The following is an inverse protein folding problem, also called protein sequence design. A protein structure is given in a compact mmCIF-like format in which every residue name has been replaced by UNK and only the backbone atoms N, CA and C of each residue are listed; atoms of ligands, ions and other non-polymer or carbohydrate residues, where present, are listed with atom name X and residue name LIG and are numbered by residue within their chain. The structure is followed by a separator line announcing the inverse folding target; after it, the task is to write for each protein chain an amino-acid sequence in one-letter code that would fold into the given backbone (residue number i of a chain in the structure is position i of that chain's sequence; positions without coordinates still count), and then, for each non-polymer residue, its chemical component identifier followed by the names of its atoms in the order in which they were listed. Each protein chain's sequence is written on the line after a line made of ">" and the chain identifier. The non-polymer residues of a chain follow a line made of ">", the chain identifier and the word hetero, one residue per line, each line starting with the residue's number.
data_IF_437643530843
#
_entry.id   IF_437643530843
#
_cell.length_a   1.000
_cell.length_b   1.000
_cell.length_c   1.000
_cell.angle_alpha   90.00
_cell.angle_beta   90.00
_cell.angle_gamma   90.00
#
_symmetry.space_group_name_H-M   'P 1'
#
loop_
_entity.id
_entity.type
_entity.pdbx_description
1 polymer ?
#
# COMPACT_ATOMS: atom_id res chain seq x y z
N UNK A 1 28.90 -18.83 26.43
CA UNK A 1 27.43 -18.79 26.63
C UNK A 1 27.39 -17.15 27.71
N UNK A 2 27.76 -16.03 27.38
CA UNK A 2 28.04 -15.05 27.94
C UNK A 2 27.91 -13.23 27.30
N UNK A 3 27.67 -13.70 25.96
CA UNK A 3 27.23 -12.44 25.17
C UNK A 3 25.78 -11.97 24.72
N UNK A 4 25.56 -13.28 24.04
CA UNK A 4 24.15 -13.60 24.09
C UNK A 4 23.05 -13.35 24.97
N UNK A 5 23.40 -13.60 25.91
CA UNK A 5 22.52 -13.63 27.25
C UNK A 5 22.66 -11.95 27.91
N UNK A 6 23.06 -11.53 27.98
CA UNK A 6 23.30 -10.05 28.45
C UNK A 6 22.88 -9.45 27.09
N UNK A 7 22.72 -9.41 25.92
CA UNK A 7 21.75 -9.00 24.97
C UNK A 7 20.75 -8.91 25.25
N UNK A 8 19.94 -10.20 24.97
CA UNK A 8 18.34 -11.08 25.45
C UNK A 8 18.06 -10.43 26.44
N UNK A 9 18.72 -10.20 27.79
CA UNK A 9 18.20 -9.51 28.75
C UNK A 9 17.87 -8.00 29.04
N UNK A 10 18.97 -7.39 28.47
CA UNK A 10 19.05 -6.07 27.80
C UNK A 10 17.96 -5.55 27.05
N UNK A 11 17.60 -6.72 25.88
CA UNK A 11 16.46 -6.39 24.92
C UNK A 11 15.16 -6.56 25.67
N UNK A 12 14.90 -7.47 26.89
CA UNK A 12 13.74 -7.99 27.55
C UNK A 12 13.68 -6.29 28.50
N UNK A 13 14.49 -6.26 29.38
CA UNK A 13 14.19 -5.30 30.13
C UNK A 13 13.92 -4.00 29.19
N UNK A 14 14.60 -3.71 28.08
CA UNK A 14 14.46 -2.57 27.34
C UNK A 14 12.65 -2.69 26.81
N UNK A 15 12.80 -3.48 26.19
CA UNK A 15 10.98 -3.48 25.70
C UNK A 15 9.99 -3.83 26.83
N UNK A 16 10.02 -4.16 28.11
CA UNK A 16 9.07 -3.80 29.10
C UNK A 16 9.43 -2.63 29.35
N UNK A 17 10.59 -1.74 29.84
CA UNK A 17 10.58 -0.55 29.87
C UNK A 17 9.52 0.05 29.26
N UNK A 18 9.57 0.28 27.79
CA UNK A 18 8.83 1.02 26.58
C UNK A 18 7.54 0.49 26.79
N UNK A 19 7.13 -0.61 26.86
CA UNK A 19 5.42 -1.42 26.89
C UNK A 19 4.95 -0.58 28.49
N UNK A 20 5.79 -0.63 29.36
CA UNK A 20 5.22 0.04 30.62
C UNK A 20 4.93 1.38 30.70
N UNK A 21 6.26 1.76 30.12
CA UNK A 21 6.36 3.67 30.27
C UNK A 21 5.13 3.76 29.18
N UNK A 22 4.77 3.36 28.01
CA UNK A 22 3.51 3.58 27.14
C UNK A 22 2.16 3.27 27.87
N UNK A 23 1.91 2.73 28.79
CA UNK A 23 1.01 2.03 29.68
C UNK A 23 0.46 3.09 30.57
N UNK A 24 1.99 3.31 31.49
CA UNK A 24 1.80 4.08 32.38
C UNK A 24 1.16 5.67 32.56
N UNK A 25 2.30 6.10 30.76
CA UNK A 25 2.12 7.32 30.47
C UNK A 25 1.79 7.75 29.29
N UNK A 26 0.36 7.35 29.00
CA UNK A 26 0.23 7.70 27.87
C UNK A 26 0.23 9.33 27.15
N UNK A 27 0.75 9.03 26.09
CA UNK A 27 1.77 10.72 25.64
C UNK A 27 0.26 11.93 25.85
N UNK A 28 0.51 12.85 26.63
CA UNK A 28 -0.55 13.90 26.66
C UNK A 28 0.09 14.93 25.66
N UNK A 29 -0.67 14.45 24.24
CA UNK A 29 -0.45 15.06 23.29
C UNK A 29 -1.37 16.32 23.47
N UNK A 30 -0.96 17.33 23.97
CA UNK A 30 -1.97 18.46 24.06
C UNK A 30 -1.81 19.03 22.83
N UNK A 31 -1.69 18.67 21.75
CA UNK A 31 -2.24 19.26 20.09
C UNK A 31 -3.37 18.12 19.79
N UNK A 32 -3.93 17.37 20.51
CA UNK A 32 -4.96 16.83 20.01
C UNK A 32 -6.51 16.91 20.28
N UNK A 33 -6.69 18.44 20.83
CA UNK A 33 -8.07 18.84 21.17
C UNK A 33 -9.07 18.28 19.72
N UNK A 34 -8.55 18.43 18.74
CA UNK A 34 -9.58 18.44 17.30
C UNK A 34 -9.65 16.73 16.70
N UNK A 35 -9.41 15.88 17.15
CA UNK A 35 -8.71 14.81 16.67
C UNK A 35 -9.41 13.49 17.16
N UNK A 36 -10.16 13.17 17.87
CA UNK A 36 -10.70 12.09 18.32
C UNK A 36 -12.07 12.00 18.48
N UNK A 37 -12.96 11.62 17.77
CA UNK A 37 -14.12 10.57 17.92
C UNK A 37 -14.62 9.27 16.75
N UNK A 38 -14.10 9.16 16.28
CA UNK A 38 -14.30 7.74 15.20
C UNK A 38 -13.18 6.68 15.31
N UNK A 39 -12.32 6.47 15.71
CA UNK A 39 -12.00 5.10 16.03
C UNK A 39 -11.94 4.97 17.32
N UNK A 40 -12.86 3.62 17.76
CA UNK A 40 -13.67 3.26 19.29
C UNK A 40 -12.38 2.95 20.00
N UNK A 41 -12.48 3.62 21.08
CA UNK A 41 -11.39 4.06 22.47
C UNK A 41 -11.00 2.35 23.19
N UNK A 42 -11.48 1.09 22.86
CA UNK A 42 -11.02 -0.27 22.85
C UNK A 42 -10.10 -0.29 21.70
N UNK A 43 -10.44 -0.02 20.27
CA UNK A 43 -9.20 -0.48 19.55
C UNK A 43 -7.71 0.31 19.48
N UNK A 44 -8.04 1.44 19.85
CA UNK A 44 -6.73 2.49 19.50
C UNK A 44 -5.68 1.55 20.96
N UNK A 45 -6.07 1.14 21.96
CA UNK A 45 -4.61 0.66 22.86
C UNK A 45 -4.08 -0.82 21.89
N UNK A 46 -4.71 -1.36 21.73
CA UNK A 46 -5.11 -2.73 21.11
C UNK A 46 -3.99 -2.59 19.51
N UNK A 47 -4.68 -1.82 19.03
CA UNK A 47 -3.73 -1.74 17.43
C UNK A 47 -2.24 -0.86 17.85
N UNK A 48 -2.07 -0.44 18.58
CA UNK A 48 -0.99 0.47 19.39
C UNK A 48 -0.25 -1.24 19.64
N UNK A 49 -0.72 -1.48 20.89
CA UNK A 49 -0.31 -2.61 21.47
C UNK A 49 0.49 -3.65 19.98
N UNK A 50 -0.33 -3.96 19.22
CA UNK A 50 0.19 -4.88 18.14
C UNK A 50 0.99 -4.26 16.76
N UNK A 51 1.39 -3.00 16.98
CA UNK A 51 2.78 -2.06 16.76
C UNK A 51 4.19 -2.38 17.30
N UNK A 52 4.13 -2.21 18.51
CA UNK A 52 4.66 -2.16 19.37
C UNK A 52 5.14 -3.57 19.42
N UNK A 53 4.15 -4.70 19.72
CA UNK A 53 4.88 -6.35 19.59
C UNK A 53 5.42 -6.53 18.65
N UNK A 54 4.70 -5.95 16.96
CA UNK A 54 4.99 -6.24 16.18
C UNK A 54 7.05 -5.95 15.87
N UNK A 55 6.92 -4.43 16.10
CA UNK A 55 8.47 -3.50 15.86
C UNK A 55 9.00 -4.17 17.25
N UNK A 56 8.85 -4.45 18.23
CA UNK A 56 9.82 -5.40 19.15
C UNK A 56 9.85 -6.82 18.58
N UNK A 57 9.50 -7.38 18.56
CA UNK A 57 9.65 -8.73 17.11
C UNK A 57 10.90 -9.06 15.96
N UNK A 58 10.42 -8.15 15.51
CA UNK A 58 10.90 -7.31 14.23
C UNK A 58 12.83 -7.02 14.39
N UNK A 59 12.55 -6.30 15.35
CA UNK A 59 13.86 -5.56 16.78
C UNK A 59 14.42 -6.88 16.99
N UNK A 60 13.92 -7.23 17.22
CA UNK A 60 14.57 -9.03 18.16
C UNK A 60 15.28 -9.98 17.02
N UNK A 61 14.23 -10.31 15.93
CA UNK A 61 15.13 -10.71 14.83
C UNK A 61 16.43 -9.80 14.17
N UNK A 62 16.34 -8.78 14.45
CA UNK A 62 16.85 -7.68 13.33
C UNK A 62 18.71 -7.87 14.32
N UNK A 63 18.52 -7.19 15.40
CA UNK A 63 19.68 -7.35 17.08
C UNK A 63 20.04 -8.61 17.40
N UNK A 64 19.49 -9.46 17.60
CA UNK A 64 19.53 -10.62 18.14
C UNK A 64 19.82 -11.99 17.66
N UNK A 65 19.23 -11.93 16.54
CA UNK A 65 18.95 -13.33 15.41
C UNK A 65 19.32 -12.31 14.30
N UNK A 66 20.50 -12.48 14.22
CA UNK A 66 21.51 -12.16 12.55
C UNK A 66 21.20 -13.43 11.74
N UNK A 67 20.90 -13.02 10.17
CA UNK A 67 21.38 -14.34 9.62
C UNK A 67 22.26 -15.27 9.97
N UNK A 68 22.20 -16.64 9.99
CA UNK A 68 23.31 -17.32 10.15
C UNK A 68 24.59 -17.51 8.56
N UNK A 69 25.71 -17.15 8.65
CA UNK A 69 25.92 -17.02 7.41
C UNK A 69 27.55 -17.51 7.74
N UNK A 70 28.20 -18.82 7.88
CA UNK A 70 29.56 -18.94 8.18
C UNK A 70 30.85 -18.44 7.84
N UNK A 71 30.60 -17.80 6.72
CA UNK A 71 31.70 -17.12 5.98
C UNK A 71 31.91 -15.71 6.93
N UNK A 72 30.66 -15.07 6.96
CA UNK A 72 30.51 -14.19 7.41
C UNK A 72 30.83 -13.90 8.99
N UNK A 73 30.49 -15.11 9.82
CA UNK A 73 30.54 -15.37 11.20
C UNK A 73 31.83 -16.06 11.22
N UNK A 74 32.48 -16.20 10.86
CA UNK A 74 34.14 -17.12 10.72
C UNK A 74 34.86 -15.49 10.04
N UNK A 75 34.41 -14.69 9.51
CA UNK A 75 35.47 -13.97 8.76
C UNK A 75 36.37 -14.49 8.04
N UNK A 76 35.82 -15.47 6.98
CA UNK A 76 37.01 -16.10 6.00
C UNK A 76 36.21 -15.98 4.39
N UNK A 77 36.90 -15.86 2.90
CA UNK A 77 36.39 -15.70 2.12
C UNK A 77 35.62 -17.36 1.42
N UNK A 78 35.27 -16.64 0.76
CA UNK A 78 34.07 -18.14 0.07
C UNK A 78 35.01 -18.81 -0.89
N UNK A 79 36.44 -18.32 -0.98
CA UNK A 79 37.09 -19.27 -1.77
C UNK A 79 37.94 -20.31 -0.81
N UNK A 80 37.90 -19.93 0.78
CA UNK A 80 38.36 -21.08 1.49
C UNK A 80 37.74 -22.37 1.76
N UNK A 81 38.68 -23.40 1.43
CA UNK A 81 38.31 -24.55 1.44
C UNK A 81 37.96 -25.01 2.63
N UNK A 82 36.54 -26.38 2.33
CA UNK A 82 35.78 -26.83 3.39
C UNK A 82 36.30 -27.45 4.45
N UNK A 83 37.26 -28.37 4.46
CA UNK A 83 38.26 -29.07 5.30
C UNK A 83 39.18 -27.58 6.01
N UNK A 84 39.13 -26.61 5.88
CA UNK A 84 39.64 -25.69 6.77
C UNK A 84 38.65 -25.09 7.38
N UNK A 85 37.76 -24.10 7.11
CA UNK A 85 36.44 -24.27 7.70
C UNK A 85 35.97 -25.08 8.61
N UNK A 86 35.90 -26.28 8.59
CA UNK A 86 35.40 -27.80 9.81
C UNK A 86 36.40 -27.42 10.83
N UNK A 87 37.80 -27.40 10.61
CA UNK A 87 39.01 -27.29 11.40
C UNK A 87 38.72 -25.96 11.96
N UNK A 88 38.30 -24.62 11.84
CA UNK A 88 38.14 -23.47 12.25
C UNK A 88 36.66 -24.15 13.30
N UNK A 89 35.86 -24.38 12.73
CA UNK A 89 34.42 -24.29 13.65
C UNK A 89 35.17 -26.12 15.00
N UNK A 90 35.95 -27.09 14.41
CA UNK A 90 36.22 -27.98 15.96
C UNK A 90 36.59 -26.76 17.03
N UNK A 91 37.60 -25.79 16.28
CA UNK A 91 38.89 -25.35 17.29
C UNK A 91 37.47 -24.35 17.93
N UNK A 92 35.93 -23.99 17.51
CA UNK A 92 35.23 -22.76 18.20
C UNK A 92 34.15 -23.68 19.18
N UNK A 93 34.39 -25.47 18.73
CA UNK A 93 33.40 -25.49 19.62
C UNK A 93 33.47 -26.00 20.74
N UNK A 94 32.57 -25.89 21.57
CA UNK A 94 32.68 -26.27 23.34
C UNK A 94 32.93 -27.74 23.24
N UNK A 95 32.46 -28.57 22.64
CA UNK A 95 33.00 -29.96 22.41
C UNK A 95 33.11 -30.82 21.39
N UNK A 96 34.73 -30.69 21.39
CA UNK A 96 35.49 -31.07 19.64
C UNK A 96 35.81 -32.48 19.77
N UNK A 97 35.18 -33.41 20.74
CA UNK A 97 35.39 -34.73 20.66
C UNK A 97 33.68 -35.47 20.17
N UNK A 98 33.11 -34.78 20.38
CA UNK A 98 31.14 -34.69 19.86
C UNK A 98 30.80 -34.48 18.52
N UNK A 99 32.09 -33.74 17.91
CA UNK A 99 31.91 -33.54 16.45
C UNK A 99 30.78 -32.11 15.86
N UNK A 100 31.03 -31.95 14.85
CA UNK A 100 29.83 -31.21 14.18
C UNK A 100 28.53 -31.51 14.34
N UNK A 101 27.33 -30.75 14.29
CA UNK A 101 26.04 -31.04 14.01
C UNK A 101 25.98 -31.64 13.13
N UNK A 102 25.16 -32.60 12.86
CA UNK A 102 24.79 -32.74 11.30
C UNK A 102 24.15 -31.84 10.15
N UNK A 103 23.66 -30.97 10.73
CA UNK A 103 23.23 -29.29 9.91
C UNK A 103 24.56 -29.29 9.16
N UNK A 104 25.32 -28.83 9.84
CA UNK A 104 26.62 -28.34 9.93
C UNK A 104 27.67 -28.95 8.74
N UNK A 105 27.57 -30.27 9.40
CA UNK A 105 28.73 -30.97 8.13
C UNK A 105 28.27 -31.51 7.04
N UNK A 106 26.79 -31.45 6.79
CA UNK A 106 25.80 -31.61 5.52
C UNK A 106 26.04 -30.19 4.52
N UNK A 107 26.10 -28.80 5.60
CA UNK A 107 26.39 -27.81 4.36
C UNK A 107 28.04 -28.13 4.31
N UNK A 108 28.89 -27.81 5.22
CA UNK A 108 30.54 -28.20 4.80
C UNK A 108 30.87 -29.43 3.30
N UNK A 109 29.90 -30.46 3.36
CA UNK A 109 30.10 -31.08 2.52
C UNK A 109 29.57 -30.88 0.81
N UNK A 110 28.38 -30.40 0.85
CA UNK A 110 28.03 -29.25 -0.05
C UNK A 110 28.78 -28.15 -0.78
N UNK A 111 29.13 -27.23 0.46
CA UNK A 111 30.32 -26.53 0.15
C UNK A 111 31.31 -26.71 -0.72
N UNK A 112 31.76 -27.88 -0.71
CA UNK A 112 32.85 -28.45 -1.44
C UNK A 112 32.93 -28.31 -2.95
N UNK A 113 31.94 -28.01 -3.67
CA UNK A 113 31.12 -27.80 -5.15
C UNK A 113 31.21 -26.71 -5.13
N UNK A 114 32.21 -26.04 -5.99
CA UNK A 114 31.57 -24.56 -6.26
C UNK A 114 30.39 -23.86 -6.75
N UNK A 115 29.91 -24.65 -7.33
CA UNK A 115 28.68 -24.57 -7.83
C UNK A 115 27.41 -24.26 -6.41
N UNK A 116 27.85 -25.15 -5.47
CA UNK A 116 26.89 -25.03 -4.07
C UNK A 116 27.01 -24.05 -3.70
N UNK A 117 28.98 -23.31 -3.82
CA UNK A 117 29.13 -21.95 -2.71
C UNK A 117 28.68 -20.99 -3.53
N UNK A 118 28.33 -20.53 -5.02
CA UNK A 118 27.12 -19.79 -5.75
C UNK A 118 25.88 -19.52 -4.98
N UNK A 119 25.26 -21.28 -5.05
CA UNK A 119 24.17 -21.25 -4.73
C UNK A 119 23.66 -20.94 -3.36
N UNK A 120 25.06 -21.22 -2.18
CA UNK A 120 25.17 -20.59 -0.78
C UNK A 120 24.62 -19.03 -0.56
N UNK A 121 25.70 -18.30 -1.28
CA UNK A 121 26.02 -16.88 -1.89
C UNK A 121 24.00 -16.39 -2.15
N UNK A 122 23.34 -17.09 -2.82
CA UNK A 122 22.08 -16.47 -3.30
C UNK A 122 20.73 -16.80 -2.94
N UNK A 123 21.12 -17.92 -1.86
CA UNK A 123 19.53 -18.29 -1.10
C UNK A 123 20.06 -18.80 0.16
N UNK A 124 20.97 -18.56 0.61
CA UNK A 124 21.73 -18.43 2.43
C UNK A 124 22.09 -20.00 3.11
N UNK A 125 22.19 -20.14 4.21
CA UNK A 125 22.89 -21.17 5.12
C UNK A 125 21.73 -22.33 5.15
N UNK A 126 20.37 -21.28 5.47
CA UNK A 126 19.09 -22.56 6.29
C UNK A 126 18.62 -23.00 5.05
N UNK A 127 18.78 -22.65 4.03
CA UNK A 127 18.36 -23.62 2.54
C UNK A 127 19.11 -24.21 2.21
N UNK A 128 20.68 -24.49 2.35
CA UNK A 128 21.08 -25.27 1.80
C UNK A 128 21.65 -26.31 3.38
N UNK A 129 21.19 -26.33 4.46
CA UNK A 129 21.45 -26.52 5.35
C UNK A 129 20.07 -27.77 5.31
N UNK A 130 18.92 -27.18 5.46
CA UNK A 130 17.59 -28.19 5.29
C UNK A 130 17.34 -28.56 4.66
N UNK A 131 17.28 -27.90 2.87
CA UNK A 131 17.02 -29.39 1.93
C UNK A 131 17.57 -30.27 1.33
N UNK A 132 17.39 -31.50 2.07
CA UNK A 132 17.97 -32.59 1.15
C UNK A 132 17.82 -32.88 0.06
N UNK A 133 16.78 -32.66 -0.57
CA UNK A 133 16.55 -33.14 -1.96
C UNK A 133 16.52 -32.04 -2.88
N UNK A 134 17.33 -30.78 -3.17
CA UNK A 134 17.73 -29.88 -3.63
C UNK A 134 19.04 -30.05 -4.25
N UNK A 135 19.28 -30.29 -5.50
CA UNK A 135 20.75 -29.87 -6.31
C UNK A 135 20.85 -29.07 -7.28
N UNK A 136 19.80 -28.68 -8.44
CA UNK A 136 19.63 -27.55 -8.76
C UNK A 136 19.21 -26.45 -8.53
N UNK A 137 19.58 -24.93 -8.96
CA UNK A 137 19.00 -23.89 -8.64
C UNK A 137 17.33 -23.75 -8.98
N UNK A 138 16.89 -24.31 -9.71
CA UNK A 138 15.37 -24.55 -9.50
C UNK A 138 14.61 -25.38 -8.24
N UNK A 139 15.51 -25.78 -7.92
CA UNK A 139 14.80 -26.88 -6.63
C UNK A 139 15.12 -25.67 -5.36
N UNK A 140 16.38 -25.29 -5.16
CA UNK A 140 16.50 -24.15 -4.41
C UNK A 140 15.34 -23.17 -4.38
N UNK A 141 14.79 -22.48 -5.60
CA UNK A 141 14.55 -21.34 -5.74
C UNK A 141 12.95 -21.56 -5.10
N UNK A 142 12.45 -22.89 -5.48
CA UNK A 142 11.12 -23.58 -5.30
C UNK A 142 10.84 -23.76 -4.07
N UNK A 143 12.16 -23.98 -3.14
CA UNK A 143 12.07 -24.20 -1.68
C UNK A 143 11.99 -22.89 -0.77
N UNK A 144 12.63 -21.59 -1.85
CA UNK A 144 13.31 -20.44 -0.43
C UNK A 144 11.86 -19.99 -0.52
N UNK A 145 11.28 -19.25 -1.76
CA UNK A 145 10.01 -18.61 -2.13
C UNK A 145 9.15 -18.75 -1.57
N UNK A 146 8.51 -20.00 -1.33
CA UNK A 146 7.43 -19.80 -0.47
C UNK A 146 7.70 -19.27 1.53
N UNK A 147 8.58 -19.35 1.73
CA UNK A 147 9.59 -18.82 3.29
C UNK A 147 9.26 -17.65 3.28
N UNK A 148 9.52 -17.00 1.85
CA UNK A 148 9.79 -15.73 2.04
C UNK A 148 8.54 -14.83 1.50
N UNK A 149 7.19 -15.91 0.76
CA UNK A 149 6.19 -14.62 0.60
C UNK A 149 5.11 -15.16 2.14
N UNK A 150 5.07 -16.35 2.53
CA UNK A 150 4.48 -16.50 3.91
C UNK A 150 4.90 -14.90 5.12
N UNK A 151 6.19 -14.69 5.19
CA UNK A 151 6.61 -13.51 5.87
C UNK A 151 5.69 -12.13 5.24
N UNK A 152 5.70 -11.72 3.83
CA UNK A 152 5.20 -10.88 3.30
C UNK A 152 3.53 -11.16 3.55
N UNK A 153 2.72 -12.20 4.02
CA UNK A 153 1.52 -12.43 4.06
C UNK A 153 1.30 -11.67 5.51
N UNK A 154 2.10 -12.71 6.12
CA UNK A 154 2.09 -12.27 7.71
C UNK A 154 1.89 -10.85 7.51
N UNK A 155 3.26 -9.45 7.45
CA UNK A 155 2.72 -8.37 7.14
C UNK A 155 1.82 -7.75 6.92
N UNK A 156 0.99 -8.36 5.83
CA UNK A 156 -0.25 -7.76 5.01
C UNK A 156 -1.02 -8.02 5.55
N UNK A 157 -0.98 -9.16 6.77
CA UNK A 157 -2.28 -9.22 7.66
C UNK A 157 -2.02 -8.11 8.66
N UNK A 158 -0.96 -7.71 9.50
CA UNK A 158 -0.56 -6.87 10.15
C UNK A 158 -1.15 -5.60 9.67
N UNK A 159 -0.85 -4.74 8.77
CA UNK A 159 -0.87 -3.50 8.17
C UNK A 159 -2.64 -3.87 7.99
N UNK A 160 -2.96 -4.95 7.07
CA UNK A 160 -4.51 -5.06 7.36
C UNK A 160 -5.06 -5.03 8.11
N UNK A 161 -4.95 -5.41 9.31
CA UNK A 161 -5.26 -5.41 10.94
C UNK A 161 -5.11 -3.37 11.28
N UNK A 162 -4.27 -3.02 10.89
CA UNK A 162 -3.44 -1.71 11.23
C UNK A 162 -4.99 -0.53 10.07
N UNK A 163 -5.25 -0.88 8.98
CA UNK A 163 -6.17 -0.56 7.71
C UNK A 163 -7.22 -0.69 7.68
N UNK A 164 -7.52 -1.75 8.41
CA UNK A 164 -9.40 -2.02 9.22
C UNK A 164 -10.46 -0.35 8.82
N UNK A 165 -11.93 -0.92 7.98
CA UNK A 165 -12.76 -0.45 8.42
C UNK A 165 -13.13 0.06 9.38
N UNK A 166 -12.67 1.58 9.92
CA UNK A 166 -12.86 2.17 11.16
C UNK A 166 -11.63 2.57 11.65
N UNK A 167 -10.84 1.96 11.19
CA UNK A 167 -9.15 2.78 11.30
C UNK A 167 -9.47 4.61 10.33
N UNK A 168 -8.21 5.19 10.88
CA UNK A 168 -8.81 6.28 9.79
C UNK A 168 -7.75 6.53 8.64
N UNK A 169 -6.97 4.99 8.94
CA UNK A 169 -6.19 4.48 7.82
C UNK A 169 -6.35 3.62 6.52
N UNK A 170 -7.54 3.70 6.62
CA UNK A 170 -8.55 2.64 5.58
C UNK A 170 -7.92 3.07 3.89
N UNK A 171 -7.57 4.33 3.44
CA UNK A 171 -6.96 4.38 2.20
C UNK A 171 -5.26 4.28 2.23
N UNK A 172 -5.00 3.91 2.56
CA UNK A 172 -3.57 3.73 2.83
C UNK A 172 -3.28 2.47 2.64
N UNK A 173 -4.27 1.73 2.71
CA UNK A 173 -4.81 0.06 2.63
C UNK A 173 -4.02 -0.12 1.32
N UNK A 174 -4.36 0.48 0.10
CA UNK A 174 -4.31 0.02 -1.23
C UNK A 174 -2.63 0.21 -1.39
N UNK A 175 -2.55 1.47 -0.88
CA UNK A 175 -0.91 1.90 -0.93
C UNK A 175 0.40 0.99 -0.02
N UNK A 176 -0.17 0.84 1.09
CA UNK A 176 0.67 -0.02 1.97
C UNK A 176 1.09 -1.57 1.44
N UNK A 177 -0.71 -1.93 1.01
CA UNK A 177 -0.50 -3.80 0.54
C UNK A 177 0.55 -3.50 -1.16
N UNK A 178 0.24 -2.23 -1.75
CA UNK A 178 1.03 -2.58 -3.29
C UNK A 178 2.28 -2.58 -2.73
N UNK A 179 2.64 -1.46 -1.78
CA UNK A 179 4.75 -1.33 -1.33
C UNK A 179 5.08 -2.84 -1.08
N UNK A 180 4.15 -3.37 0.03
CA UNK A 180 4.35 -5.40 0.28
C UNK A 180 4.52 -5.91 -1.09
N UNK A 181 3.41 -5.74 -1.96
CA UNK A 181 3.34 -6.73 -3.28
C UNK A 181 4.90 -6.16 -3.79
N UNK A 182 5.19 -4.71 -4.45
CA UNK A 182 6.21 -4.46 -4.84
C UNK A 182 7.99 -5.16 -4.45
N UNK A 183 7.30 -5.11 -2.86
CA UNK A 183 9.02 -5.56 -2.27
C UNK A 183 9.42 -6.74 -2.63
N UNK A 184 8.34 -7.76 -2.34
CA UNK A 184 7.92 -9.29 -2.72
C UNK A 184 8.38 -9.66 -4.07
N UNK A 185 8.04 -8.69 -5.10
CA UNK A 185 7.94 -8.95 -6.68
C UNK A 185 9.52 -8.60 -6.74
N UNK A 186 10.18 -7.37 -5.92
CA UNK A 186 11.19 -6.97 -6.21
C UNK A 186 12.67 -8.05 -5.57
N UNK A 187 11.90 -8.54 -4.15
CA UNK A 187 12.88 -9.29 -3.70
C UNK A 187 13.23 -10.86 -4.53
N UNK A 188 11.72 -11.35 -4.88
CA UNK A 188 11.78 -12.34 -5.95
C UNK A 188 12.55 -12.36 -6.90
N UNK A 189 12.54 -10.99 -7.74
CA UNK A 189 13.40 -10.77 -9.09
C UNK A 189 14.84 -10.99 -8.43
N UNK A 190 15.66 -10.59 -7.75
CA UNK A 190 16.42 -10.38 -7.27
C UNK A 190 17.27 -11.62 -7.04
N UNK A 191 16.10 -12.55 -6.02
CA UNK A 191 16.65 -13.71 -5.63
C UNK A 191 16.91 -14.28 -6.74
N UNK A 192 16.28 -14.25 -8.24
CA UNK A 192 16.41 -15.51 -9.47
C UNK A 192 16.85 -14.64 -10.44
N UNK A 193 17.15 -13.13 -10.59
CA UNK A 193 18.32 -12.93 -11.63
C UNK A 193 19.49 -12.34 -10.88
N UNK A 194 20.30 -12.10 -9.94
CA UNK A 194 21.17 -11.73 -9.20
C UNK A 194 22.07 -12.38 -9.66
N UNK A 195 23.44 -11.90 -10.27
CA UNK A 195 24.61 -12.62 -10.70
C UNK A 195 25.43 -11.88 -9.65
N UNK A 196 26.13 -13.51 -8.94
CA UNK A 196 27.31 -13.38 -8.35
C UNK A 196 28.28 -13.75 -8.84
N UNK A 197 29.19 -13.02 -8.91
CA UNK A 197 30.51 -12.43 -9.47
C UNK A 197 31.91 -12.33 -8.15
N UNK A 198 32.58 -13.11 -8.48
CA UNK A 198 33.49 -13.90 -6.79
C UNK A 198 34.58 -12.68 -7.80
N UNK A 199 35.64 -12.00 -7.28
CA UNK A 199 36.13 -10.68 -7.38
C UNK A 199 37.40 -11.68 -7.38
N UNK A 200 38.35 -11.47 -9.13
CA UNK A 200 39.24 -12.71 -8.87
C UNK A 200 40.77 -11.64 -8.35
N UNK A 201 40.61 -10.48 -7.69
CA UNK A 201 42.21 -9.89 -7.21
C UNK A 201 41.32 -8.64 -6.67
N UNK A 202 41.98 -9.16 -5.35
CA UNK A 202 42.08 -8.03 -4.35
C UNK A 202 43.20 -7.08 -4.41
N UNK A 203 42.89 -6.32 -5.22
CA UNK A 203 43.49 -5.47 -5.92
C UNK A 203 43.30 -4.13 -4.97
N UNK A 204 42.96 -3.32 -3.94
CA UNK A 204 43.94 -2.51 -3.31
C UNK A 204 43.48 -2.79 -2.02
N UNK A 205 44.23 -2.55 -1.12
CA UNK A 205 44.06 -2.62 0.62
C UNK A 205 43.63 -1.03 1.24
N UNK A 206 43.87 0.25 0.15
CA UNK A 206 43.95 1.33 0.99
C UNK A 206 42.09 1.98 0.72
N UNK A 207 41.10 1.11 0.20
CA UNK A 207 40.14 1.70 -0.64
C UNK A 207 39.09 2.05 0.51
N UNK A 208 39.08 3.03 0.91
CA UNK A 208 37.90 3.35 2.31
C UNK A 208 36.69 2.50 2.03
N UNK A 209 36.21 1.76 1.21
CA UNK A 209 35.18 0.50 0.90
C UNK A 209 35.28 -0.20 2.48
N UNK A 210 36.49 -0.82 2.35
CA UNK A 210 36.75 -1.98 3.79
C UNK A 210 35.40 -2.04 4.91
N UNK A 211 35.52 -0.66 5.58
CA UNK A 211 34.67 -0.64 6.61
C UNK A 211 33.18 -1.29 6.61
N UNK A 212 32.71 -0.87 5.11
CA UNK A 212 31.56 -0.61 4.57
C UNK A 212 31.39 -2.47 4.15
N UNK A 213 32.10 -2.84 3.79
CA UNK A 213 32.05 -4.11 3.14
C UNK A 213 32.25 -5.20 4.77
N UNK A 214 33.22 -4.97 5.34
CA UNK A 214 32.61 -5.65 6.38
C UNK A 214 32.01 -6.09 7.30
N UNK A 215 30.38 -5.01 7.00
CA UNK A 215 29.47 -4.99 7.59
C UNK A 215 28.77 -5.80 7.40
N UNK A 216 28.75 -6.77 5.66
CA UNK A 216 27.83 -6.87 4.83
C UNK A 216 28.44 -7.75 3.73
N UNK A 217 29.30 -8.15 3.52
CA UNK A 217 30.18 -8.91 2.69
C UNK A 217 31.01 -9.58 3.13
N UNK A 218 31.38 -10.82 3.34
CA UNK A 218 32.66 -11.68 3.52
C UNK A 218 33.43 -11.40 1.85
N UNK A 219 34.72 -10.94 2.83
CA UNK A 219 35.95 -10.84 1.61
C UNK A 219 35.82 -10.80 0.21
N UNK A 220 34.51 -9.54 -0.24
CA UNK A 220 34.22 -8.91 -1.45
C UNK A 220 33.55 -9.62 -2.55
N UNK A 221 32.59 -9.96 -1.73
CA UNK A 221 31.41 -10.99 -1.75
C UNK A 221 30.06 -10.68 -1.18
N UNK A 222 28.98 -10.06 -2.08
CA UNK A 222 27.63 -9.87 -1.68
C UNK A 222 27.10 -10.87 -1.41
N UNK A 223 26.87 -11.08 -0.22
CA UNK A 223 25.78 -12.51 0.20
C UNK A 223 23.99 -11.95 -0.17
N UNK A 224 23.64 -11.62 -1.35
CA UNK A 224 22.83 -11.50 -1.31
C UNK A 224 21.25 -12.27 -0.70
N UNK A 225 21.15 -13.03 -0.40
CA UNK A 225 20.29 -13.84 0.81
C UNK A 225 20.12 -12.52 1.96
N UNK A 226 21.26 -12.83 3.09
CA UNK A 226 21.49 -11.34 3.50
C UNK A 226 21.32 -10.22 3.69
N UNK A 227 21.45 -9.45 2.30
CA UNK A 227 21.01 -8.13 2.05
C UNK A 227 19.61 -8.37 1.51
N UNK A 228 19.05 -8.85 0.83
CA UNK A 228 17.40 -9.27 0.73
C UNK A 228 16.94 -9.32 1.62
N UNK A 229 17.29 -10.43 2.96
CA UNK A 229 16.56 -10.91 4.34
C UNK A 229 16.40 -9.42 5.00
N UNK A 230 17.61 -8.63 5.20
CA UNK A 230 17.88 -7.42 6.17
C UNK A 230 17.22 -6.11 4.93
N UNK A 231 16.36 -6.02 4.17
CA UNK A 231 15.63 -5.16 3.43
C UNK A 231 14.60 -5.76 4.34
N UNK A 232 14.12 -6.56 3.79
CA UNK A 232 13.17 -7.38 4.17
C UNK A 232 12.41 -6.64 5.36
N UNK A 233 13.25 -7.46 6.54
CA UNK A 233 13.03 -6.53 8.07
C UNK A 233 12.72 -5.40 8.09
N UNK A 234 14.09 -4.36 7.43
CA UNK A 234 13.91 -2.42 7.34
C UNK A 234 12.42 -2.35 6.88
N UNK A 235 12.24 -2.69 5.73
CA UNK A 235 10.36 -2.81 5.06
C UNK A 235 9.22 -3.33 6.37
N UNK A 236 9.49 -4.39 7.12
CA UNK A 236 8.56 -4.79 7.73
C UNK A 236 8.85 -3.79 8.96
N UNK A 237 9.86 -3.37 9.94
CA UNK A 237 10.15 -2.15 10.36
C UNK A 237 9.25 -0.93 9.91
N UNK A 238 9.76 -0.33 9.46
CA UNK A 238 9.04 0.94 8.80
C UNK A 238 7.74 0.90 8.48
N UNK A 239 7.25 0.03 7.55
CA UNK A 239 5.80 -0.06 7.40
C UNK A 239 4.76 0.42 8.06
N UNK A 240 4.68 -0.50 9.35
CA UNK A 240 3.22 -0.33 10.29
C UNK A 240 4.08 0.97 11.05
N UNK A 241 5.37 1.52 11.05
CA UNK A 241 5.18 2.78 11.93
C UNK A 241 4.83 3.78 11.26
N UNK A 242 5.43 3.54 9.47
CA UNK A 242 4.65 5.10 9.04
C UNK A 242 3.27 4.87 8.68
N UNK A 243 2.53 3.42 9.05
CA UNK A 243 1.26 3.97 8.57
C UNK A 243 0.29 3.96 10.10
N UNK A 244 0.76 3.75 11.29
CA UNK A 244 0.16 4.36 12.50
C UNK A 244 0.38 5.17 12.60
N UNK A 245 1.52 6.06 12.87
CA UNK A 245 2.21 7.33 13.17
C UNK A 245 2.66 8.30 12.22
N UNK A 246 3.26 8.30 11.50
CA UNK A 246 3.72 8.82 10.41
C UNK A 246 2.28 9.46 9.25
N UNK A 247 1.66 8.67 8.39
CA UNK A 247 0.88 8.70 7.72
C UNK A 247 -0.66 9.56 8.54
N UNK A 248 -0.86 10.70 7.99
CA UNK A 248 -2.17 11.12 8.52
C UNK A 248 -3.59 10.60 8.44
N UNK A 249 -4.26 10.96 9.02
CA UNK A 249 -5.46 10.54 8.99
C UNK A 249 -6.55 10.68 8.50
N UNK A 250 -7.08 9.69 7.68
CA UNK A 250 -7.80 10.09 6.31
C UNK A 250 -9.12 11.83 7.16
N UNK A 251 -9.26 12.42 6.45
CA UNK A 251 -10.63 13.23 7.13
C UNK A 251 -11.39 12.60 7.25
N UNK A 252 -12.17 12.98 8.10
CA UNK A 252 -13.74 12.83 8.28
C UNK A 252 -14.83 12.89 7.27
N UNK A 253 -14.90 11.69 6.58
CA UNK A 253 -16.41 12.04 5.42
C UNK A 253 -17.23 12.72 6.37
N UNK A 254 -17.80 13.74 5.80
CA UNK A 254 -18.51 14.88 6.21
C UNK A 254 -19.98 14.40 6.85
N UNK A 255 -20.03 12.88 6.28
CA UNK A 255 -21.23 12.54 6.53
C UNK A 255 -21.77 11.41 7.78
N UNK A 256 -20.24 11.39 8.68
CA UNK A 256 -20.01 10.57 9.98
C UNK A 256 -20.74 11.66 10.82
N UNK A 257 -20.21 12.50 11.31
CA UNK A 257 -20.33 13.47 11.90
C UNK A 257 -21.70 13.96 12.16
N UNK A 258 -22.57 13.73 11.78
CA UNK A 258 -24.48 14.10 11.88
C UNK A 258 -24.82 12.60 12.29
N UNK A 259 -23.98 11.41 12.08
CA UNK A 259 -24.45 9.96 13.47
C UNK A 259 -24.48 10.37 14.22
N UNK A 260 -23.35 10.78 15.26
CA UNK A 260 -22.59 10.47 16.62
C UNK A 260 -23.47 11.42 17.70
N UNK A 261 -24.91 12.22 17.42
CA UNK A 261 -25.16 13.13 18.49
C UNK A 261 -26.49 12.52 18.23
N UNK A 262 -26.91 11.23 17.77
CA UNK A 262 -28.53 11.33 18.15
C UNK A 262 -28.73 9.41 17.90
N UNK A 263 -27.50 9.10 18.64
CA UNK A 263 -27.88 7.42 19.00
C UNK A 263 -27.30 6.90 20.55
N UNK A 264 -28.43 7.23 21.29
CA UNK A 264 -27.59 6.73 22.44
C UNK A 264 -27.55 5.32 22.91
N UNK A 265 -26.19 5.16 23.32
CA UNK A 265 -25.45 4.01 23.24
C UNK A 265 -26.32 2.48 24.02
N UNK A 266 -26.94 2.14 23.56
CA UNK A 266 -27.59 0.44 24.52
C UNK A 266 -28.46 0.23 23.17
N UNK A 267 -27.93 -0.60 22.49
CA UNK A 267 -28.73 -2.08 21.59
C UNK A 267 -28.56 -2.28 20.83
N UNK A 268 -28.07 -3.82 20.50
CA UNK A 268 -27.74 -4.45 19.49
C UNK A 268 -28.86 -4.59 18.56
N UNK A 269 -29.78 -3.40 17.91
CA UNK A 269 -30.40 -3.83 17.16
C UNK A 269 -30.00 -3.44 15.56
N UNK A 270 -29.95 -4.21 14.51
CA UNK A 270 -30.02 -4.40 12.96
C UNK A 270 -30.66 -2.89 12.53
N UNK A 271 -29.76 -1.98 12.48
CA UNK A 271 -30.25 -0.84 11.32
C UNK A 271 -31.05 -1.09 10.12
N UNK A 272 -32.23 -0.88 10.08
CA UNK A 272 -33.23 -1.14 9.35
C UNK A 272 -32.63 -0.36 7.58
N UNK A 273 -32.61 -1.20 6.76
CA UNK A 273 -31.94 -0.57 5.48
C UNK A 273 -32.92 0.27 5.34
N UNK A 274 -34.23 1.03 5.95
CA UNK A 274 -34.38 2.33 5.48
C UNK A 274 -33.92 3.66 5.99
N UNK A 275 -33.44 3.06 6.83
CA UNK A 275 -32.61 4.47 7.52
C UNK A 275 -31.16 4.57 7.00
N UNK A 276 -30.38 3.98 6.13
CA UNK A 276 -29.71 3.65 5.28
C UNK A 276 -29.65 4.50 3.97
N UNK A 277 -31.19 4.14 3.52
CA UNK A 277 -31.34 4.99 2.08
C UNK A 277 -31.68 6.55 2.49
N UNK A 278 -32.24 6.69 3.77
CA UNK A 278 -32.72 7.94 4.44
C UNK A 278 -31.53 8.93 4.03
N UNK A 279 -30.27 8.38 5.18
CA UNK A 279 -29.21 9.08 5.14
C UNK A 279 -28.31 8.92 3.79
N UNK A 280 -28.40 8.35 2.94
CA UNK A 280 -28.05 8.47 1.41
C UNK A 280 -28.84 9.91 0.85
N UNK A 281 -30.20 9.85 1.13
CA UNK A 281 -30.75 10.69 0.31
C UNK A 281 -30.50 12.12 0.74
N UNK A 282 -30.25 11.97 2.10
CA UNK A 282 -30.16 13.49 3.03
C UNK A 282 -28.41 13.57 2.85
N UNK A 283 -27.50 13.00 2.42
CA UNK A 283 -26.27 13.53 2.14
C UNK A 283 -26.68 13.54 0.94
N UNK A 284 -27.02 13.72 0.02
CA UNK A 284 -27.41 14.12 -1.75
C UNK A 284 -28.45 15.19 -1.80
N UNK A 285 -29.30 15.54 -1.00
CA UNK A 285 -29.71 16.95 -0.83
C UNK A 285 -28.60 17.79 -0.40
N UNK A 286 -28.05 17.80 0.41
CA UNK A 286 -26.80 18.40 1.26
C UNK A 286 -25.64 18.80 0.31
N UNK A 287 -25.75 17.98 -0.78
CA UNK A 287 -24.60 17.89 -1.79
C UNK A 287 -24.96 18.42 -2.83
N UNK A 288 -26.66 18.40 -3.05
CA UNK A 288 -27.42 18.95 -4.69
C UNK A 288 -27.51 20.82 -3.75
N UNK A 289 -27.57 20.99 -2.76
CA UNK A 289 -27.50 22.22 -2.07
C UNK A 289 -26.73 23.21 -2.21
N UNK A 290 -25.52 22.37 -2.37
CA UNK A 290 -23.77 22.88 -2.25
C UNK A 290 -23.52 23.26 -3.54
N UNK A 291 -24.13 21.84 -4.38
CA UNK A 291 -23.66 22.01 -6.11
C UNK A 291 -24.83 23.42 -6.69
N UNK A 292 -25.98 23.61 -5.84
CA UNK A 292 -26.52 25.00 -6.26
C UNK A 292 -26.28 26.31 -5.71
N UNK A 293 -25.72 26.54 -4.72
CA UNK A 293 -25.52 27.31 -4.20
C UNK A 293 -23.82 27.66 -5.09
N UNK A 294 -22.74 26.95 -4.94
CA UNK A 294 -21.76 26.80 -5.68
C UNK A 294 -22.18 27.38 -7.10
N UNK A 295 -22.60 27.36 -8.24
CA UNK A 295 -23.51 27.43 -9.39
C UNK A 295 -24.04 28.97 -9.73
N UNK A 296 -24.61 29.10 -8.04
CA UNK A 296 -25.30 31.01 -8.00
C UNK A 296 -23.81 31.68 -7.69
N UNK A 297 -22.84 31.12 -6.91
CA UNK A 297 -21.45 31.95 -6.56
C UNK A 297 -20.97 31.89 -7.75
N UNK A 298 -20.46 31.01 -8.70
CA UNK A 298 -19.56 31.24 -9.31
C UNK A 298 -19.39 32.72 -10.55
N UNK A 299 -20.83 32.90 -11.22
CA UNK A 299 -20.98 33.99 -12.09
C UNK A 299 -20.73 35.35 -11.18
N UNK A 300 -21.04 35.57 -9.93
CA UNK A 300 -20.64 36.70 -8.87
C UNK A 300 -19.34 36.98 -8.97
N UNK A 301 -18.29 35.70 -8.89
CA UNK A 301 -17.00 36.50 -9.11
C UNK A 301 -16.22 36.39 -10.14
N UNK A 302 -15.43 37.66 -10.46
CA UNK A 302 -14.84 37.64 -11.83
C UNK A 302 -13.89 36.70 -11.96
N UNK A 303 -12.87 36.11 -10.86
CA UNK A 303 -12.06 35.29 -11.25
C UNK A 303 -12.09 33.77 -12.06
N UNK A 304 -13.48 33.28 -10.82
CA UNK A 304 -14.35 31.79 -11.07
C UNK A 304 -15.10 32.30 -12.18
N UNK A 305 -15.69 32.75 -12.62
CA UNK A 305 -16.17 33.17 -13.95
C UNK A 305 -15.18 32.95 -14.89
N UNK A 306 -14.63 33.62 -15.08
CA UNK A 306 -13.13 33.76 -16.12
C UNK A 306 -12.88 32.32 -16.25
N UNK A 307 -12.62 31.83 -15.10
CA UNK A 307 -12.15 30.34 -15.30
C UNK A 307 -13.06 29.56 -15.54
N UNK A 308 -14.13 29.34 -15.69
CA UNK A 308 -15.15 28.30 -16.20
C UNK A 308 -15.53 28.82 -17.49
N UNK A 309 -15.91 30.17 -17.77
CA UNK A 309 -15.77 30.28 -18.65
C UNK A 309 -14.37 30.55 -19.68
N UNK A 310 -13.44 29.72 -19.74
CA UNK A 310 -12.10 29.10 -19.94
C UNK A 310 -11.97 27.67 -20.28
N UNK A 311 -12.49 27.19 -18.97
CA UNK A 311 -12.83 25.85 -19.08
C UNK A 311 -13.80 25.57 -19.98
N UNK A 312 -14.62 25.73 -20.38
CA UNK A 312 -15.94 25.57 -20.92
C UNK A 312 -16.10 25.94 -22.36
N UNK A 313 -15.11 26.45 -22.79
CA UNK A 313 -14.59 26.97 -24.16
C UNK A 313 -13.58 25.86 -24.84
N UNK A 314 -12.83 25.46 -23.84
CA UNK A 314 -12.01 24.20 -24.27
C UNK A 314 -12.65 22.96 -24.27
N UNK A 315 -13.44 22.48 -23.29
CA UNK A 315 -14.11 21.23 -23.27
C UNK A 315 -15.38 21.78 -24.82
N UNK A 316 -15.64 22.67 -25.29
CA UNK A 316 -16.85 22.84 -26.70
C UNK A 316 -15.54 22.51 -27.64
N UNK A 317 -14.23 22.78 -27.08
CA UNK A 317 -13.32 22.75 -28.79
C UNK A 317 -13.27 21.10 -28.53
N UNK A 318 -12.85 20.39 -27.38
CA UNK A 318 -12.34 19.04 -27.62
C UNK A 318 -13.64 18.59 -28.09
N UNK A 319 -14.81 18.69 -27.63
CA UNK A 319 -16.87 18.19 -27.77
C UNK A 319 -16.52 18.49 -29.80
N UNK A 320 -16.04 19.95 -30.18
CA UNK A 320 -16.20 19.92 -31.20
C UNK A 320 -15.13 19.01 -32.27
N UNK A 321 -13.34 18.99 -31.44
CA UNK A 321 -12.85 17.99 -32.68
C UNK A 321 -13.28 16.30 -32.37
N UNK A 322 -14.08 15.98 -31.30
CA UNK A 322 -14.47 14.63 -30.92
C UNK A 322 -15.66 15.11 -32.01
N UNK A 323 -16.87 15.89 -32.12
CA UNK A 323 -17.68 15.54 -33.07
C UNK A 323 -17.63 15.61 -34.78
N UNK A 324 -16.19 16.36 -34.82
CA UNK A 324 -15.51 16.36 -36.24
C UNK A 324 -15.58 15.28 -37.03
N UNK A 325 -14.65 14.37 -35.64
CA UNK A 325 -13.75 12.83 -36.41
C UNK A 325 -14.56 12.39 -36.92
N UNK A 326 -14.72 11.79 -37.94
CA UNK A 326 -14.83 10.49 -39.29
C UNK A 326 -15.39 9.15 -38.44
N UNK A 327 -14.66 9.07 -37.68
CA UNK A 327 -14.47 7.76 -37.27
C UNK A 327 -15.56 7.51 -36.41
N UNK A 328 -15.80 8.80 -35.42
CA UNK A 328 -16.93 8.78 -34.52
C UNK A 328 -17.90 9.07 -34.44
N UNK A 329 -18.29 9.87 -35.53
CA UNK A 329 -19.71 9.67 -36.54
C UNK A 329 -19.50 8.74 -36.96
N UNK A 330 -19.51 7.81 -37.92
CA UNK A 330 -19.72 6.92 -38.61
C UNK A 330 -20.06 5.33 -37.26
N UNK A 331 -19.18 5.62 -36.35
CA UNK A 331 -19.76 4.39 -34.91
C UNK A 331 -20.87 4.96 -34.64
N UNK A 332 -21.09 6.42 -34.22
CA UNK A 332 -22.60 6.64 -34.15
C UNK A 332 -23.50 6.47 -34.51
N UNK A 333 -23.43 6.38 -36.22
CA UNK A 333 -24.32 5.78 -37.15
C UNK A 333 -24.73 4.87 -37.02
N UNK A 334 -23.42 3.82 -37.05
CA UNK A 334 -23.66 2.23 -36.66
C UNK A 334 -24.34 2.05 -35.84
N UNK A 335 -24.32 2.56 -34.51
CA UNK A 335 -25.45 2.82 -33.24
C UNK A 335 -26.40 3.42 -33.20
N UNK A 336 -27.13 4.05 -34.12
CA UNK A 336 -28.22 4.59 -34.17
C UNK A 336 -28.45 6.02 -34.05
N UNK A 337 -27.10 6.27 -33.00
CA UNK A 337 -26.77 7.41 -32.46
C UNK A 337 -26.42 8.87 -33.02
N UNK A 338 -26.23 8.86 -34.42
CA UNK A 338 -25.76 9.86 -35.29
C UNK A 338 -26.25 11.31 -35.43
N UNK A 339 -25.82 12.13 -35.59
CA UNK A 339 -25.60 13.68 -35.40
C UNK A 339 -26.29 14.39 -36.61
N UNK A 340 -26.40 13.53 -37.52
CA UNK A 340 -26.93 14.20 -38.93
C UNK A 340 -28.08 14.34 -38.98
N UNK A 341 -28.68 15.75 -39.16
CA UNK A 341 -30.03 16.47 -39.71
C UNK A 341 -30.39 15.21 -40.73
N UNK A 342 -31.46 14.66 -40.50
CA UNK A 342 -31.96 14.41 -41.45
C UNK A 342 -32.37 15.17 -42.76
N UNK A 343 -31.84 15.87 -43.67
CA UNK A 343 -32.29 16.14 -44.50
C UNK A 343 -32.66 15.28 -45.96
N UNK A 344 -34.11 15.61 -44.91
CA UNK A 344 -35.27 14.75 -46.63
C UNK A 344 -35.64 15.62 -47.55
N UNK A 345 -34.70 15.72 -49.14
CA UNK A 345 -35.04 16.41 -49.81
C UNK A 345 -36.30 16.22 -50.13
N UNK A 346 -36.86 16.88 -50.61
CA UNK A 346 -38.47 16.89 -51.47
C UNK A 346 -39.36 17.56 -50.55
N UNK A 347 -39.91 18.40 -51.23
CA UNK A 347 -41.33 19.19 -50.89
C UNK A 347 -41.20 19.96 -49.00
N UNK A 348 -41.05 20.87 -49.00
CA UNK A 348 -40.73 21.16 -47.39
C UNK A 348 -42.04 21.32 -46.39
N UNK A 349 -41.97 20.98 -45.38
CA UNK A 349 -41.92 20.95 -44.37
C UNK A 349 -41.28 20.46 -43.35
N UNK A 350 -41.11 20.83 -41.59
CA UNK A 350 -40.26 20.33 -41.00
C UNK A 350 -39.15 19.65 -40.92
N UNK A 351 -37.27 20.76 -40.39
CA UNK A 351 -36.81 19.96 -40.36
C UNK A 351 -36.64 18.88 -39.19
N UNK A 352 -36.70 17.48 -40.11
CA UNK A 352 -37.09 16.74 -38.78
C UNK A 352 -35.68 16.46 -37.77
N UNK A 353 -35.43 16.90 -36.76
CA UNK A 353 -34.96 16.65 -35.40
C UNK A 353 -34.08 15.05 -36.07
N UNK A 354 -33.07 14.82 -35.35
CA UNK A 354 -31.89 13.91 -35.65
C UNK A 354 -32.60 12.74 -34.44
N UNK A 355 -32.00 11.26 -34.63
CA UNK A 355 -32.62 10.70 -33.45
C UNK A 355 -31.72 10.78 -31.94
N UNK A 356 -30.79 11.38 -31.95
CA UNK A 356 -30.37 11.87 -30.65
C UNK A 356 -30.77 12.72 -29.93
N UNK A 357 -30.91 13.69 -30.48
CA UNK A 357 -31.80 14.81 -30.03
C UNK A 357 -32.87 14.58 -29.51
N UNK A 358 -33.93 13.71 -30.22
CA UNK A 358 -35.26 13.08 -29.97
C UNK A 358 -35.21 12.44 -28.87
N UNK A 359 -34.33 11.57 -28.66
CA UNK A 359 -34.13 11.03 -27.07
C UNK A 359 -33.85 11.89 -25.87
N UNK A 360 -33.13 12.63 -26.47
CA UNK A 360 -32.25 13.90 -25.66
C UNK A 360 -33.46 14.50 -24.76
N UNK A 361 -34.69 15.02 -26.10
CA UNK A 361 -35.70 15.66 -25.73
C UNK A 361 -36.67 15.08 -25.02
N UNK A 362 -37.06 13.39 -25.45
CA UNK A 362 -37.61 12.89 -25.02
C UNK A 362 -37.35 12.61 -23.13
N UNK A 363 -35.77 12.17 -22.46
CA UNK A 363 -35.37 12.09 -21.69
C UNK A 363 -35.77 13.29 -20.70
N UNK A 364 -35.33 14.37 -21.23
CA UNK A 364 -35.52 15.48 -20.88
C UNK A 364 -37.22 16.34 -20.27
N UNK A 365 -37.66 15.72 -20.97
CA UNK A 365 -39.13 16.02 -21.05
C UNK A 365 -39.90 14.87 -19.89
N UNK A 366 -39.22 13.76 -19.95
CA UNK A 366 -39.08 12.41 -18.79
C UNK A 366 -38.77 13.14 -17.40
N UNK A 367 -37.77 13.87 -16.98
CA UNK A 367 -37.00 14.27 -16.49
C UNK A 367 -37.84 15.35 -15.58
N UNK A 368 -38.70 15.92 -16.60
CA UNK A 368 -39.30 17.44 -16.01
C UNK A 368 -40.31 17.01 -15.62
N UNK A 369 -41.50 15.77 -15.97
CA UNK A 369 -42.39 15.15 -15.79
C UNK A 369 -42.55 14.75 -14.17
N UNK A 370 -41.17 13.76 -14.57
CA UNK A 370 -41.11 12.78 -13.77
C UNK A 370 -40.43 13.18 -12.28
N UNK A 371 -39.38 14.41 -12.58
CA UNK A 371 -38.33 15.31 -11.50
C UNK A 371 -38.93 16.21 -11.01
N UNK A 372 -39.47 16.56 -10.14
CA UNK A 372 -39.46 18.19 -9.57
C UNK A 372 -40.33 19.11 -10.09
N UNK A 373 -41.46 19.42 -9.95
CA UNK A 373 -41.92 20.40 -10.32
C UNK A 373 -41.97 21.44 -9.94
N UNK A 374 -41.40 22.43 -10.45
CA UNK A 374 -39.98 24.05 -9.60
C UNK A 374 -41.64 24.53 -8.74
N UNK A 375 -41.05 24.70 -7.54
CA UNK A 375 -42.15 25.50 -7.03
C UNK A 375 -42.56 27.06 -7.23
N UNK A 376 -43.96 27.31 -6.98
CA UNK A 376 -44.50 28.23 -7.31
C UNK A 376 -44.18 29.59 -7.63
N UNK A 377 -42.57 29.54 -7.01
CA UNK A 377 -41.85 31.15 -6.70
C UNK A 377 -41.14 31.14 -7.84
N UNK A 378 -41.47 30.19 -8.79
CA UNK A 378 -40.31 30.36 -9.82
C UNK A 378 -41.51 30.78 -11.55
N UNK A 379 -42.69 30.65 -11.32
CA UNK A 379 -43.03 31.11 -12.38
C UNK A 379 -42.69 32.82 -12.60
N UNK A 380 -42.08 33.05 -13.95
CA UNK A 380 -42.05 34.13 -14.00
C UNK A 380 -43.15 35.16 -14.10
N UNK A 381 -43.29 36.12 -13.34
CA UNK A 381 -44.21 36.89 -13.42
C UNK A 381 -44.91 37.22 -14.96
N UNK A 382 -46.32 37.29 -14.85
CA UNK A 382 -47.11 37.69 -15.61
C UNK A 382 -46.46 39.22 -16.96
N UNK A 383 -45.93 39.71 -17.61
CA UNK A 383 -45.85 40.73 -17.88
C UNK A 383 -47.40 41.85 -17.61
N UNK A 384 -46.81 42.86 -17.09
CA UNK A 384 -47.60 43.67 -16.36
C UNK A 384 -48.18 44.27 -17.70
N UNK A 385 -49.17 44.02 -18.14
CA UNK A 385 -50.38 44.71 -18.89
C UNK A 385 -50.09 46.46 -18.91
N UNK A 386 -49.47 47.07 -19.31
CA UNK A 386 -49.35 48.19 -19.58
C UNK A 386 -50.50 49.04 -19.12
N UNK A 387 -50.92 50.03 -18.23
CA UNK A 387 -52.26 50.52 -17.57
C UNK A 387 -52.80 51.39 -18.55
N UNK A 388 -53.56 51.13 -19.15
CA UNK A 388 -54.45 52.37 -20.17
C UNK A 388 -54.80 53.26 -19.41
N UNK A 389 -54.50 54.38 -19.61
CA UNK A 389 -54.76 55.68 -19.04
C UNK A 389 -56.31 56.03 -19.88
#
# INVERSE_FOLDING_TARGET
>A
MTAAGASLIAYILTSLIILSTYFFFPPHNSLSKYQYTTTPTYLRPTLTLLVLCHTLFILYELLLDPPTNIFTGLDVPLSYPADSIRSLLLMFSDDPAGGLPSKIERVLTRLESAAMRLLYVRFGHDAIATCEFCISWDDFSLYVLPSALWDYLREVFIVGALTLRGTRHAQHRSFSVGVLVAAAMFEAYFTLTAKVSIPKDFEDPNSAWRNVERLYGGYGVVMWHDVLLLARRIVFLVLPIAVHFVLKPSPLPLSSTVLSNTIPQGGTAPVPPEALAFHTLQSLTTKLQLLRLTRGAIPRNPTLRAAAESYWAADRQEGECIRADEDVQDMARRLGLGFDESSKSGTGDVTSEGPLLKQVKAAVQKLINQGYVPSPFWKPSPPQSPGGS
#
